data_IF_959863203440
#
_entry.id   IF_959863203440
#
_cell.length_a   1.000
_cell.length_b   1.000
_cell.length_c   1.000
_cell.angle_alpha   90.00
_cell.angle_beta   90.00
_cell.angle_gamma   90.00
#
_symmetry.space_group_name_H-M   'P 1'
#
loop_
_entity.id
_entity.type
_entity.pdbx_description
1 polymer ?
#
# COMPACT_ATOMS: atom_id res chain seq x y z
N UNK A 1 -11.36 -26.13 -0.76
CA UNK A 1 -10.11 -25.28 -0.76
C UNK A 1 -9.85 -24.56 -0.03
N UNK A 2 -8.70 -24.13 0.67
CA UNK A 2 -8.49 -23.38 2.48
C UNK A 2 -8.59 -22.13 1.53
N UNK A 3 -9.99 -21.11 2.68
CA UNK A 3 -9.99 -20.24 1.92
C UNK A 3 -9.59 -19.13 3.39
N UNK A 4 -8.11 -19.52 2.72
CA UNK A 4 -7.17 -18.17 3.80
C UNK A 4 -7.63 -16.76 3.02
N UNK A 5 -7.78 -15.77 3.95
CA UNK A 5 -8.09 -14.55 3.39
C UNK A 5 -6.82 -13.71 3.30
N UNK A 6 -6.11 -12.77 1.98
CA UNK A 6 -5.36 -12.38 1.65
C UNK A 6 -4.29 -11.73 2.89
N UNK A 7 -3.34 -11.56 2.93
CA UNK A 7 -2.61 -10.99 4.14
C UNK A 7 -1.29 -10.54 4.17
N UNK A 8 -0.39 -9.86 4.55
CA UNK A 8 0.71 -9.42 4.36
C UNK A 8 1.00 -10.15 5.26
N UNK A 9 2.57 -11.24 4.86
CA UNK A 9 3.24 -11.90 5.66
C UNK A 9 4.83 -10.89 6.59
N UNK A 10 5.19 -11.84 7.09
CA UNK A 10 6.59 -11.26 8.63
C UNK A 10 7.45 -11.14 7.03
N UNK A 11 7.83 -11.38 6.29
CA UNK A 11 8.18 -10.73 4.79
C UNK A 11 8.05 -9.09 4.57
N UNK A 12 7.03 -9.13 4.89
CA UNK A 12 6.52 -7.88 4.44
C UNK A 12 6.86 -7.01 5.52
N UNK A 13 7.26 -7.04 6.70
CA UNK A 13 7.21 -6.73 7.98
C UNK A 13 8.79 -6.27 7.80
N UNK A 14 9.36 -7.41 7.03
CA UNK A 14 11.23 -7.32 7.41
C UNK A 14 11.34 -6.18 6.29
N UNK A 15 11.23 -6.54 5.11
CA UNK A 15 11.02 -5.67 3.93
C UNK A 15 11.00 -4.36 4.27
N UNK A 16 9.93 -3.60 4.57
CA UNK A 16 9.86 -2.70 5.22
C UNK A 16 10.81 -1.85 5.88
N UNK A 17 11.24 -2.72 7.42
CA UNK A 17 12.48 -2.44 8.14
C UNK A 17 13.97 -2.30 7.50
N UNK A 18 13.95 -3.33 6.38
CA UNK A 18 14.96 -2.96 5.82
C UNK A 18 15.23 -2.23 4.99
N UNK A 19 14.09 -1.47 3.82
CA UNK A 19 14.31 -0.27 3.14
C UNK A 19 14.15 1.12 4.57
N UNK A 20 13.73 0.78 5.43
CA UNK A 20 13.72 1.89 6.94
C UNK A 20 15.19 2.52 6.62
N UNK A 21 15.69 1.27 6.60
CA UNK A 21 17.55 1.17 7.29
C UNK A 21 18.16 1.42 6.35
N UNK A 22 17.64 1.31 4.61
CA UNK A 22 18.59 1.08 3.69
C UNK A 22 18.03 2.16 2.49
N UNK A 23 16.93 3.39 2.65
CA UNK A 23 16.41 3.94 2.00
C UNK A 23 17.34 4.97 0.58
N UNK A 24 17.84 3.95 -0.39
CA UNK A 24 19.00 4.17 -1.00
C UNK A 24 18.78 4.06 -2.22
N UNK A 25 19.03 4.69 -3.43
CA UNK A 25 18.35 3.98 -4.94
C UNK A 25 19.08 2.66 -5.30
N UNK A 26 20.52 2.80 -4.89
CA UNK A 26 21.00 1.44 -5.00
C UNK A 26 20.90 0.19 -4.57
N UNK A 27 20.20 0.16 -2.95
CA UNK A 27 19.83 -0.85 -2.39
C UNK A 27 18.68 -1.35 -2.53
N UNK A 28 17.51 -0.10 -3.24
CA UNK A 28 16.34 -0.30 -3.83
C UNK A 28 16.25 -1.53 -5.18
N UNK A 29 17.01 -0.73 -5.69
CA UNK A 29 17.71 -1.62 -7.31
C UNK A 29 17.87 -2.91 -7.23
N UNK A 30 18.90 -3.68 -6.21
CA UNK A 30 18.41 -4.62 -6.02
C UNK A 30 17.93 -5.60 -5.32
N UNK A 31 16.44 -4.88 -4.45
CA UNK A 31 15.66 -5.56 -3.80
C UNK A 31 14.30 -4.81 -4.49
N UNK A 32 14.23 -4.85 -5.80
CA UNK A 32 13.36 -4.28 -6.47
C UNK A 32 12.12 -5.66 -6.71
N UNK A 33 12.80 -6.98 -6.71
CA UNK A 33 11.91 -7.44 -6.92
C UNK A 33 11.40 -8.15 -5.87
N UNK A 34 12.06 -8.22 -4.63
CA UNK A 34 11.47 -8.59 -3.02
C UNK A 34 10.16 -7.14 -2.86
N UNK A 35 10.55 -6.15 -3.59
CA UNK A 35 9.11 -5.24 -3.18
C UNK A 35 8.21 -5.70 -3.78
N UNK A 36 8.09 -6.29 -4.90
CA UNK A 36 7.28 -6.70 -6.04
C UNK A 36 6.52 -8.13 -5.66
N UNK A 37 7.14 -8.43 -4.66
CA UNK A 37 6.94 -9.86 -4.10
C UNK A 37 6.64 -9.65 -2.42
N UNK A 38 6.80 -8.81 -1.85
CA UNK A 38 6.75 -8.65 -0.56
C UNK A 38 5.39 -7.41 -0.11
N UNK A 39 5.40 -6.43 -1.13
CA UNK A 39 4.34 -5.52 -0.87
C UNK A 39 3.45 -5.30 -1.62
N UNK A 40 4.18 -5.15 -3.17
CA UNK A 40 2.87 -4.83 -4.13
C UNK A 40 1.56 -6.59 -4.54
N UNK A 41 2.43 -7.61 -4.57
CA UNK A 41 1.50 -8.62 -5.02
C UNK A 41 0.44 -8.50 -3.14
N UNK A 42 0.99 -9.28 -2.04
CA UNK A 42 -0.09 -8.94 -1.06
C UNK A 42 -1.02 -7.63 -1.14
N UNK A 43 -0.42 -6.39 -1.25
CA UNK A 43 -1.06 -5.45 -1.15
C UNK A 43 -2.25 -5.59 -2.62
N UNK A 44 -2.00 -5.64 -3.79
CA UNK A 44 -3.12 -6.25 -5.04
C UNK A 44 -4.45 -6.71 -4.30
N UNK A 45 -3.64 -8.13 -4.06
CA UNK A 45 -4.72 -9.30 -3.69
C UNK A 45 -5.44 -9.25 -2.71
N UNK A 46 -5.33 -8.09 -1.54
CA UNK A 46 -6.13 -7.68 -0.78
C UNK A 46 -7.10 -6.59 -1.65
N UNK A 47 -6.69 -5.53 -2.09
CA UNK A 47 -7.34 -4.59 -3.05
C UNK A 47 -8.37 -5.39 -3.65
N UNK A 48 -7.83 -6.49 -4.62
CA UNK A 48 -8.89 -7.57 -5.22
C UNK A 48 -9.95 -8.00 -4.15
N UNK A 49 -9.43 -8.62 -3.33
CA UNK A 49 -10.57 -8.97 -2.20
C UNK A 49 -11.55 -7.84 -1.49
N UNK A 50 -10.95 -7.03 -1.64
CA UNK A 50 -12.18 -5.63 -1.25
C UNK A 50 -12.81 -5.12 -2.02
N UNK A 51 -12.42 -5.02 -3.52
CA UNK A 51 -13.19 -5.14 -4.88
C UNK A 51 -14.53 -5.91 -4.57
N UNK A 52 -14.52 -7.20 -4.53
CA UNK A 52 -15.43 -8.17 -3.89
C UNK A 52 -16.29 -8.04 -2.93
N UNK A 53 -15.85 -7.61 -1.64
CA UNK A 53 -16.57 -7.23 -0.80
C UNK A 53 -17.37 -5.34 -0.04
N UNK A 54 -16.88 -4.90 -1.14
CA UNK A 54 -17.13 -3.48 -1.14
C UNK A 54 -18.36 -3.25 -1.16
N UNK A 55 -19.03 -3.88 -2.41
CA UNK A 55 -20.42 -3.71 -2.71
C UNK A 55 -21.44 -3.92 -1.87
N UNK A 56 -21.53 -4.81 -0.82
CA UNK A 56 -21.95 -5.27 0.60
C UNK A 56 -21.67 -4.44 1.37
N UNK A 57 -20.52 -4.14 1.68
CA UNK A 57 -19.92 -3.28 2.81
C UNK A 57 -20.13 -2.16 3.33
N UNK A 58 -19.95 -1.67 2.14
CA UNK A 58 -19.09 -0.21 1.58
C UNK A 58 -19.59 0.38 0.71
N UNK A 59 -21.03 -0.17 -0.57
CA UNK A 59 -20.93 -0.03 -1.48
C UNK A 59 -20.61 1.60 -2.14
N UNK A 60 -20.33 2.66 -1.36
CA UNK A 60 -19.93 3.80 -1.63
C UNK A 60 -18.46 4.18 -1.96
N UNK A 61 -17.65 2.85 -1.51
CA UNK A 61 -16.41 3.05 -1.95
C UNK A 61 -15.44 2.03 -3.21
N UNK A 62 -14.59 2.67 -3.49
CA UNK A 62 -14.02 1.96 -4.80
C UNK A 62 -12.72 1.41 -4.28
N UNK A 63 -12.34 0.25 -4.82
CA UNK A 63 -10.92 -0.88 -4.49
C UNK A 63 -10.92 -0.69 -6.09
N UNK A 64 -9.76 -0.69 -6.30
CA UNK A 64 -9.02 -1.24 -7.51
C UNK A 64 -7.77 -1.15 -7.51
N UNK A 65 -6.81 -1.57 -7.99
CA UNK A 65 -5.11 -1.25 -8.41
C UNK A 65 -5.15 0.29 -8.55
N UNK A 66 -5.58 1.52 -8.61
CA UNK A 66 -5.28 2.41 -8.69
C UNK A 66 -5.59 2.89 -7.47
N UNK A 67 -6.43 2.16 -6.20
CA UNK A 67 -6.40 2.62 -4.95
C UNK A 67 -4.80 2.31 -4.28
N UNK A 68 -4.05 1.66 -4.61
CA UNK A 68 -2.78 1.66 -4.07
C UNK A 68 -1.71 2.69 -4.67
N UNK A 69 -1.18 3.16 -3.38
CA UNK A 69 -0.34 4.55 -3.52
C UNK A 69 1.31 4.01 -4.23
N UNK A 70 1.95 4.51 -4.72
CA UNK A 70 3.39 3.82 -5.20
C UNK A 70 4.50 4.10 -4.16
N UNK A 71 5.32 3.15 -4.30
CA UNK A 71 6.27 3.05 -3.05
C UNK A 71 7.29 4.26 -3.23
N UNK A 72 7.51 5.07 -4.55
CA UNK A 72 8.49 6.17 -4.67
C UNK A 72 7.88 7.50 -3.71
N UNK A 73 8.53 8.09 -3.19
CA UNK A 73 9.01 9.34 -2.11
C UNK A 73 8.99 9.98 -3.26
N UNK A 74 7.84 11.83 -3.16
CA UNK A 74 7.58 12.70 -3.92
C UNK A 74 8.52 14.33 -2.90
N UNK A 75 9.65 13.97 -2.93
CA UNK A 75 10.69 14.59 -2.19
C UNK A 75 10.96 16.10 -2.76
N UNK A 76 9.89 16.38 -3.94
CA UNK A 76 10.41 17.87 -4.47
C UNK A 76 10.15 19.20 -2.87
N UNK A 77 9.30 19.00 -2.52
CA UNK A 77 8.53 19.77 -1.42
C UNK A 77 8.62 19.13 -0.34
N UNK A 78 9.09 18.22 0.06
CA UNK A 78 9.55 17.21 1.46
C UNK A 78 10.69 17.58 2.12
N UNK A 79 10.78 17.72 3.39
CA UNK A 79 12.18 17.92 3.90
C UNK A 79 12.61 16.79 4.64
N UNK A 80 12.32 15.87 4.72
CA UNK A 80 12.66 14.47 4.55
C UNK A 80 12.56 13.95 2.91
N UNK A 81 14.04 13.47 2.48
CA UNK A 81 14.54 13.60 1.06
C UNK A 81 14.77 12.22 0.52
N UNK A 82 14.31 10.70 1.70
CA UNK A 82 14.03 9.99 1.57
C UNK A 82 13.13 9.05 0.08
N UNK A 83 14.01 9.05 -0.41
CA UNK A 83 13.68 8.70 -1.94
C UNK A 83 11.90 7.28 -2.19
N UNK A 84 12.01 6.80 -0.96
CA UNK A 84 11.21 5.80 -0.75
C UNK A 84 10.42 5.67 0.39
N UNK A 85 8.75 5.30 0.17
CA UNK A 85 8.07 5.02 1.66
C UNK A 85 8.64 3.92 2.09
N UNK A 86 8.84 4.07 3.14
CA UNK A 86 8.55 2.92 4.49
C UNK A 86 7.63 2.08 4.28
N UNK A 87 6.54 2.31 4.14
CA UNK A 87 5.08 1.69 4.36
C UNK A 87 4.62 1.61 3.02
N UNK A 88 3.61 0.52 3.05
CA UNK A 88 1.93 0.21 2.15
C UNK A 88 1.35 0.91 2.46
N UNK A 89 0.29 1.80 1.40
CA UNK A 89 -0.80 2.77 1.18
C UNK A 89 -1.26 2.30 0.16
N UNK A 90 -2.60 2.75 -0.16
CA UNK A 90 -3.88 3.00 -0.28
C UNK A 90 -5.32 3.44 0.26
N UNK A 91 -5.59 4.47 -0.82
CA UNK A 91 -6.59 4.74 -0.63
C UNK A 91 -7.99 4.46 -1.30
N UNK A 92 -9.02 4.56 -0.63
CA UNK A 92 -10.38 3.78 -1.42
C UNK A 92 -11.26 5.17 -0.90
N UNK A 93 -11.68 6.12 -2.30
CA UNK A 93 -12.46 6.66 -2.36
C UNK A 93 -13.78 6.62 -3.02
N UNK A 94 -14.61 7.50 -2.91
CA UNK A 94 -16.01 6.96 -2.75
C UNK A 94 -16.77 6.99 -4.52
N UNK A 95 -17.24 6.52 -5.30
CA UNK A 95 -17.40 6.03 -6.58
C UNK A 95 -17.97 7.13 -7.54
N UNK A 96 -18.97 8.01 -6.93
CA UNK A 96 -19.54 8.77 -7.13
C UNK A 96 -18.99 10.74 -7.24
N UNK A 97 -18.05 10.15 -5.78
CA UNK A 97 -17.13 11.78 -5.54
C UNK A 97 -16.61 12.08 -6.53
N UNK A 98 -15.60 13.28 -7.28
CA UNK A 98 -14.55 13.57 -7.49
C UNK A 98 -13.37 13.34 -6.29
N UNK A 99 -12.18 13.25 -6.93
CA UNK A 99 -11.00 12.78 -6.37
C UNK A 99 -11.14 14.45 -5.71
N UNK A 100 -10.37 14.13 -4.48
CA UNK A 100 -9.61 15.39 -3.20
C UNK A 100 -11.54 16.33 -3.14
N UNK A 101 -12.62 15.61 -3.26
CA UNK A 101 -13.98 16.68 -2.84
C UNK A 101 -14.74 15.21 -1.66
N UNK A 102 -14.45 14.65 -1.61
CA UNK A 102 -14.72 13.20 -0.85
C UNK A 102 -14.12 12.47 0.36
N UNK A 103 -14.46 12.23 1.40
CA UNK A 103 -13.66 11.44 2.63
C UNK A 103 -13.09 9.94 1.71
N UNK A 104 -12.60 9.32 2.16
CA UNK A 104 -11.38 8.30 2.20
C UNK A 104 -10.91 6.96 2.96
N UNK A 105 -11.08 6.06 2.92
CA UNK A 105 -11.01 5.47 3.06
C UNK A 105 -9.02 5.05 3.14
N UNK A 106 -8.27 5.39 4.16
CA UNK A 106 -6.73 5.36 4.20
C UNK A 106 -6.29 4.16 4.68
N UNK A 107 -5.68 3.48 4.06
CA UNK A 107 -4.74 2.07 4.82
C UNK A 107 -3.34 2.68 4.43
N UNK A 108 -2.54 2.28 5.70
CA UNK A 108 -1.32 2.37 5.96
C UNK A 108 -0.93 1.33 6.66
N UNK A 109 0.90 0.73 6.06
CA UNK A 109 1.46 -0.63 6.77
C UNK A 109 2.48 -0.15 6.88
N UNK A 110 3.74 0.36 8.17
CA UNK A 110 4.49 0.62 8.15
C UNK A 110 4.91 -0.94 8.68
N UNK A 111 6.75 -0.74 9.44
CA UNK A 111 7.27 -1.88 10.16
C UNK A 111 6.29 -1.93 11.21
N UNK A 112 6.13 -0.84 12.33
CA UNK A 112 5.81 -0.02 13.61
C UNK A 112 4.86 -0.03 13.78
N UNK A 113 4.15 0.67 12.97
CA UNK A 113 2.64 1.28 12.38
C UNK A 113 1.70 1.06 11.56
N UNK A 114 0.17 0.85 11.83
CA UNK A 114 -0.90 0.58 10.81
C UNK A 114 -1.57 1.21 11.19
N UNK A 115 -2.37 2.02 9.97
CA UNK A 115 -3.26 3.30 10.29
C UNK A 115 -4.96 2.71 9.26
N UNK A 116 -5.79 2.64 9.72
CA UNK A 116 -6.97 2.41 9.28
C UNK A 116 -8.25 3.40 9.02
#
# INVERSE_FOLDING_TARGET
>A
MNNTAPHFSTKTLQFLESLKRNSRREWFATHKADCETYIRTPMLTIIKCLATNFPNMAPDMVAAPQSMYRIYHGIRFSSDKTPYKVHVSARFTHRLLPKNKSAALYFHLGSDELWI
#
